data_IF_344430691166
#
_entry.id   IF_344430691166
#
_cell.length_a   1.000
_cell.length_b   1.000
_cell.length_c   1.000
_cell.angle_alpha   90.00
_cell.angle_beta   90.00
_cell.angle_gamma   90.00
#
_symmetry.space_group_name_H-M   'P 1'
#
loop_
_entity.id
_entity.type
_entity.pdbx_description
1 polymer ?
#
# COMPACT_ATOMS: atom_id res chain seq x y z
N UNK A 1 3.29 12.35 -10.30
CA UNK A 1 2.19 12.60 -9.83
C UNK A 1 2.10 11.73 -8.29
N UNK A 2 2.64 12.60 -7.11
CA UNK A 2 2.53 11.63 -5.72
C UNK A 2 1.85 11.10 -4.82
N UNK A 3 0.79 10.60 -4.60
CA UNK A 3 0.05 10.20 -3.44
C UNK A 3 0.47 10.11 -2.53
N UNK A 4 -0.07 10.85 -1.55
CA UNK A 4 0.27 10.44 -0.25
C UNK A 4 -1.34 10.28 0.17
N UNK A 5 -1.25 9.57 1.32
CA UNK A 5 -2.51 9.40 2.38
C UNK A 5 -1.58 9.11 3.36
N UNK A 6 -1.97 9.75 4.47
CA UNK A 6 -1.98 10.12 6.01
C UNK A 6 -2.55 9.11 7.02
N UNK A 7 -2.80 7.81 6.38
CA UNK A 7 -3.63 7.07 7.80
C UNK A 7 -2.47 5.71 7.41
N UNK A 8 -2.37 5.17 8.59
CA UNK A 8 -1.70 4.15 8.93
C UNK A 8 -2.30 2.74 7.98
N UNK A 9 -3.70 3.11 7.54
CA UNK A 9 -4.11 1.89 6.72
C UNK A 9 -3.91 2.26 5.17
N UNK A 10 -3.28 3.07 4.85
CA UNK A 10 -3.33 3.49 3.86
C UNK A 10 -2.85 2.26 2.11
N UNK A 11 -3.69 1.75 1.31
CA UNK A 11 -3.25 1.13 0.48
C UNK A 11 -1.97 2.17 -0.46
N UNK A 12 -0.91 1.44 -0.83
CA UNK A 12 0.28 2.65 -1.57
C UNK A 12 -0.08 1.79 -2.88
N UNK A 13 -0.20 2.57 -3.84
CA UNK A 13 -0.48 1.95 -5.41
C UNK A 13 0.90 2.46 -6.18
N UNK A 14 1.26 1.15 -6.88
CA UNK A 14 2.85 1.90 -7.27
C UNK A 14 3.11 1.21 -8.77
N UNK A 15 3.86 1.75 -9.89
CA UNK A 15 4.07 0.90 -10.87
C UNK A 15 5.37 0.48 -11.01
N UNK A 16 5.25 -0.80 -11.55
CA UNK A 16 6.69 -2.13 -11.49
C UNK A 16 7.42 -1.22 -12.76
N UNK A 17 8.30 -1.95 -12.55
CA UNK A 17 9.41 -1.53 -13.70
C UNK A 17 8.92 -2.05 -15.20
N UNK A 18 8.10 -2.85 -14.91
CA UNK A 18 7.48 -3.46 -16.26
C UNK A 18 6.15 -3.05 -17.02
N UNK A 19 6.28 -1.94 -16.21
CA UNK A 19 4.87 -0.56 -16.76
C UNK A 19 3.30 -0.91 -16.07
N UNK A 20 3.54 -2.42 -15.80
CA UNK A 20 1.91 -2.70 -14.70
C UNK A 20 2.13 -2.08 -12.72
N UNK A 21 0.59 -2.24 -12.94
CA UNK A 21 0.40 -1.73 -10.88
C UNK A 21 0.42 -2.48 -10.80
N UNK A 22 0.72 -2.32 -9.40
CA UNK A 22 0.62 -2.97 -7.89
C UNK A 22 0.00 -2.23 -7.11
N UNK A 23 -0.50 -3.06 -5.92
CA UNK A 23 -0.39 -2.40 -4.23
C UNK A 23 0.27 -3.29 -3.62
N UNK A 24 0.24 -2.41 -2.14
CA UNK A 24 0.75 -2.82 -0.93
C UNK A 24 -0.05 -2.48 0.23
N UNK A 25 -0.50 -3.76 0.72
CA UNK A 25 -1.51 -3.59 1.72
C UNK A 25 -1.03 -3.41 3.02
N UNK A 26 -1.05 -2.17 3.84
CA UNK A 26 -0.18 -2.67 5.67
C UNK A 26 -0.86 -3.42 6.30
N UNK A 27 -0.46 -4.79 6.67
CA UNK A 27 -0.58 -5.68 7.74
C UNK A 27 -0.98 -4.71 8.74
N UNK A 28 -2.11 -4.57 9.41
CA UNK A 28 -2.03 -4.22 10.79
C UNK A 28 -1.76 -5.48 11.82
N UNK A 29 -0.97 -5.39 12.38
CA UNK A 29 -0.81 -6.37 13.72
C UNK A 29 -2.03 -7.48 14.16
N UNK A 30 -2.64 -8.18 13.27
CA UNK A 30 -3.98 -9.13 13.66
C UNK A 30 -3.06 -9.79 15.25
N UNK A 31 -3.64 -9.49 15.97
CA UNK A 31 -3.17 -10.20 17.42
C UNK A 31 -4.27 -11.30 17.50
N UNK A 32 -4.25 -12.39 16.71
CA UNK A 32 -5.23 -13.36 17.26
C UNK A 32 -5.00 -13.95 18.85
N UNK A 33 -6.08 -13.31 19.26
CA UNK A 33 -6.47 -14.25 20.87
C UNK A 33 -6.45 -15.66 20.61
#
# INVERSE_FOLDING_TARGET
YVASALSSNMIRFFQTPSGSWSHEVPFADVHIT
#
